data_IF_154876399600
#
_entry.id   IF_154876399600
#
_cell.length_a   1.000
_cell.length_b   1.000
_cell.length_c   1.000
_cell.angle_alpha   90.00
_cell.angle_beta   90.00
_cell.angle_gamma   90.00
#
_symmetry.space_group_name_H-M   'P 1'
#
loop_
_entity.id
_entity.type
_entity.pdbx_description
1 polymer ?
#
# COMPACT_ATOMS: atom_id res chain seq x y z
N UNK A 1 -26.44 -19.36 -86.50
CA UNK A 1 -26.64 -19.90 -85.42
C UNK A 1 -27.96 -18.92 -84.93
N UNK A 2 -28.81 -19.88 -84.26
CA UNK A 2 -29.96 -18.69 -83.86
C UNK A 2 -29.70 -17.80 -82.84
N UNK A 3 -29.93 -16.62 -82.47
CA UNK A 3 -30.04 -15.83 -81.27
C UNK A 3 -30.82 -16.75 -79.90
N UNK A 4 -31.72 -17.79 -80.37
CA UNK A 4 -32.77 -18.35 -79.23
C UNK A 4 -31.65 -19.47 -78.43
N UNK A 5 -30.22 -20.16 -80.07
CA UNK A 5 -29.78 -21.05 -79.24
C UNK A 5 -28.83 -20.54 -78.10
N UNK A 6 -28.46 -19.37 -78.37
CA UNK A 6 -27.52 -18.72 -77.16
C UNK A 6 -28.19 -18.16 -76.19
N UNK A 7 -28.91 -17.86 -76.01
CA UNK A 7 -29.91 -17.32 -74.61
C UNK A 7 -30.05 -18.75 -74.02
N UNK A 8 -30.81 -19.45 -74.41
CA UNK A 8 -30.58 -20.92 -73.46
C UNK A 8 -29.50 -21.38 -72.97
N UNK A 9 -28.71 -21.18 -73.82
CA UNK A 9 -26.94 -21.99 -73.55
C UNK A 9 -26.51 -20.50 -72.01
N UNK A 10 -26.83 -19.48 -72.53
CA UNK A 10 -26.42 -18.46 -71.46
C UNK A 10 -27.11 -18.29 -70.54
N UNK A 11 -28.40 -18.78 -70.23
CA UNK A 11 -29.54 -19.23 -69.29
C UNK A 11 -28.90 -20.41 -68.36
N UNK A 12 -28.53 -21.73 -69.22
CA UNK A 12 -28.36 -22.88 -68.83
C UNK A 12 -26.78 -22.43 -67.90
N UNK A 13 -25.78 -21.75 -67.98
CA UNK A 13 -25.19 -21.61 -67.67
C UNK A 13 -25.09 -20.81 -65.95
N UNK A 14 -25.84 -19.31 -66.16
CA UNK A 14 -26.27 -18.98 -65.64
C UNK A 14 -26.85 -19.62 -63.90
N UNK A 15 -27.98 -20.34 -64.58
CA UNK A 15 -28.40 -21.14 -63.38
C UNK A 15 -27.68 -22.16 -62.87
N UNK A 16 -26.25 -22.95 -63.51
CA UNK A 16 -25.54 -23.30 -62.83
C UNK A 16 -24.40 -22.76 -62.23
N UNK A 17 -24.02 -21.84 -62.29
CA UNK A 17 -23.34 -20.44 -61.21
C UNK A 17 -24.25 -20.18 -59.86
N UNK A 18 -25.35 -19.92 -60.20
CA UNK A 18 -26.10 -19.91 -58.93
C UNK A 18 -26.07 -20.51 -57.72
N UNK A 19 -26.47 -22.13 -58.51
CA UNK A 19 -26.73 -23.47 -57.48
C UNK A 19 -25.49 -23.70 -56.92
N UNK A 20 -24.03 -23.45 -57.48
CA UNK A 20 -23.03 -23.64 -56.47
C UNK A 20 -23.45 -22.36 -55.17
N UNK A 21 -23.06 -21.14 -55.41
CA UNK A 21 -22.82 -20.72 -54.73
C UNK A 21 -24.04 -20.68 -53.47
N UNK A 22 -25.26 -20.82 -53.74
CA UNK A 22 -26.34 -21.18 -52.90
C UNK A 22 -25.84 -22.55 -51.57
N UNK A 23 -25.31 -23.58 -52.08
CA UNK A 23 -24.56 -24.42 -51.66
C UNK A 23 -23.30 -24.21 -50.73
N UNK A 24 -22.70 -23.14 -51.62
CA UNK A 24 -21.08 -22.66 -50.45
C UNK A 24 -22.01 -21.56 -49.62
N UNK A 25 -23.26 -21.27 -49.37
CA UNK A 25 -23.80 -20.25 -48.02
C UNK A 25 -24.36 -21.48 -47.30
N UNK A 26 -25.09 -21.88 -47.60
CA UNK A 26 -25.49 -22.86 -46.59
C UNK A 26 -24.52 -23.80 -45.61
N UNK A 27 -23.19 -24.42 -46.67
CA UNK A 27 -22.02 -24.67 -45.88
C UNK A 27 -21.37 -23.89 -45.14
N UNK A 28 -21.24 -22.33 -45.41
CA UNK A 28 -20.36 -21.27 -44.79
C UNK A 28 -21.66 -21.47 -43.44
N UNK A 29 -23.09 -20.82 -43.62
CA UNK A 29 -23.84 -20.93 -42.35
C UNK A 29 -23.56 -22.14 -40.95
N UNK A 30 -23.68 -23.54 -41.88
CA UNK A 30 -23.10 -24.59 -40.79
C UNK A 30 -22.24 -24.53 -40.14
N UNK A 31 -21.02 -24.25 -40.96
CA UNK A 31 -19.71 -23.61 -40.52
C UNK A 31 -19.89 -22.80 -39.23
N UNK A 32 -20.43 -21.65 -39.28
CA UNK A 32 -20.72 -20.87 -38.31
C UNK A 32 -21.99 -21.02 -36.77
N UNK A 33 -22.81 -21.59 -37.55
CA UNK A 33 -23.59 -22.03 -35.97
C UNK A 33 -22.45 -23.39 -35.33
N UNK A 34 -22.00 -24.05 -36.23
CA UNK A 34 -20.74 -25.13 -35.31
C UNK A 34 -19.64 -24.18 -34.28
N UNK A 35 -19.69 -23.28 -35.22
CA UNK A 35 -18.51 -22.36 -34.62
C UNK A 35 -18.83 -21.78 -32.85
N UNK A 36 -20.24 -21.48 -33.34
CA UNK A 36 -21.28 -20.41 -32.43
C UNK A 36 -21.27 -21.58 -31.40
N UNK A 37 -21.82 -22.75 -31.38
CA UNK A 37 -21.94 -23.54 -30.28
C UNK A 37 -20.69 -23.97 -29.75
N UNK A 38 -19.69 -24.62 -30.39
CA UNK A 38 -18.23 -24.58 -30.41
C UNK A 38 -18.06 -23.71 -28.84
N UNK A 39 -18.13 -22.55 -29.11
CA UNK A 39 -17.36 -20.89 -28.72
C UNK A 39 -18.72 -20.99 -26.93
N UNK A 40 -19.96 -21.49 -26.99
CA UNK A 40 -20.83 -21.87 -25.71
C UNK A 40 -20.29 -22.48 -25.10
N UNK A 41 -20.21 -24.31 -25.82
CA UNK A 41 -19.78 -25.12 -24.83
C UNK A 41 -18.49 -24.82 -24.06
N UNK A 42 -17.21 -24.45 -25.16
CA UNK A 42 -16.24 -23.67 -24.57
C UNK A 42 -16.49 -23.17 -23.25
N UNK A 43 -16.99 -21.78 -23.47
CA UNK A 43 -17.26 -20.63 -22.36
C UNK A 43 -18.16 -21.74 -21.14
N UNK A 44 -18.63 -22.23 -21.34
CA UNK A 44 -19.83 -23.13 -19.93
C UNK A 44 -18.87 -24.13 -19.87
N UNK A 45 -17.82 -24.78 -20.14
CA UNK A 45 -17.06 -25.45 -19.42
C UNK A 45 -15.96 -25.26 -18.77
N UNK A 46 -15.56 -23.86 -19.71
CA UNK A 46 -14.71 -23.02 -18.72
C UNK A 46 -14.84 -22.29 -17.73
N UNK A 47 -16.34 -22.26 -17.25
CA UNK A 47 -17.45 -21.15 -16.41
C UNK A 47 -17.29 -22.51 -15.39
N UNK A 48 -18.00 -23.78 -15.61
CA UNK A 48 -17.81 -24.39 -14.79
C UNK A 48 -16.79 -25.39 -13.90
N UNK A 49 -15.60 -25.16 -14.99
CA UNK A 49 -13.92 -25.19 -14.08
C UNK A 49 -13.82 -24.47 -13.73
N UNK A 50 -14.20 -22.83 -13.60
CA UNK A 50 -13.60 -21.95 -12.69
C UNK A 50 -14.32 -21.79 -10.98
N UNK A 51 -15.73 -22.34 -11.51
CA UNK A 51 -16.30 -22.33 -10.10
C UNK A 51 -16.18 -23.53 -9.33
N UNK A 52 -15.87 -24.63 -9.62
CA UNK A 52 -15.07 -25.75 -9.34
C UNK A 52 -13.77 -25.66 -8.39
N UNK A 53 -13.06 -24.88 -9.25
CA UNK A 53 -11.78 -24.61 -8.51
C UNK A 53 -11.04 -23.59 -7.81
N UNK A 54 -12.98 -22.91 -7.69
CA UNK A 54 -12.65 -21.60 -6.86
C UNK A 54 -13.34 -21.89 -5.46
N UNK A 55 -14.05 -22.48 -5.73
CA UNK A 55 -15.06 -23.40 -4.35
C UNK A 55 -14.17 -23.78 -3.65
N UNK A 56 -13.39 -24.38 -3.54
CA UNK A 56 -12.65 -25.53 -3.11
C UNK A 56 -11.82 -24.98 -1.95
N UNK A 57 -11.03 -23.80 -2.47
CA UNK A 57 -9.92 -22.42 -1.75
C UNK A 57 -10.18 -21.37 -2.40
N UNK A 58 -11.18 -20.84 -2.22
CA UNK A 58 -11.18 -19.10 -2.06
C UNK A 58 -12.34 -18.50 -0.70
N UNK A 59 -12.43 -18.48 0.29
CA UNK A 59 -13.14 -17.58 1.20
C UNK A 59 -13.98 -16.31 0.56
N UNK A 60 -14.03 -15.88 -0.74
CA UNK A 60 -14.79 -14.87 -1.11
C UNK A 60 -15.84 -15.51 -2.18
N UNK A 61 -16.85 -15.60 -2.39
CA UNK A 61 -17.45 -15.57 -3.19
C UNK A 61 -17.99 -13.96 -3.39
N UNK A 62 -17.32 -13.93 -4.57
CA UNK A 62 -17.66 -12.29 -5.88
C UNK A 62 -18.76 -12.59 -5.90
N UNK A 63 -20.18 -12.20 -5.35
CA UNK A 63 -21.14 -11.69 -6.12
C UNK A 63 -21.20 -10.72 -6.35
N UNK A 64 -21.42 -10.03 -7.30
CA UNK A 64 -21.44 -9.00 -8.00
C UNK A 64 -22.45 -7.93 -6.91
N UNK A 65 -21.74 -6.48 -7.39
CA UNK A 65 -22.19 -5.50 -6.74
C UNK A 65 -22.37 -4.62 -5.49
N UNK A 66 -22.36 -3.17 -5.51
CA UNK A 66 -22.64 -2.63 -3.88
C UNK A 66 -23.65 -3.47 -2.99
N UNK A 67 -24.59 -4.29 -3.67
CA UNK A 67 -25.33 -5.08 -2.62
C UNK A 67 -24.83 -6.04 -1.84
N UNK A 68 -23.88 -6.80 -2.91
CA UNK A 68 -22.93 -7.92 -2.19
C UNK A 68 -21.89 -7.34 -0.85
N UNK A 69 -21.41 -6.00 -1.04
CA UNK A 69 -20.77 -5.83 0.26
C UNK A 69 -21.23 -5.20 1.00
N UNK A 70 -22.82 -4.79 1.04
CA UNK A 70 -23.78 -3.95 1.81
C UNK A 70 -23.97 -5.82 3.17
N UNK A 71 -24.44 -6.69 2.20
CA UNK A 71 -24.37 -8.04 3.39
C UNK A 71 -23.07 -8.47 3.51
N UNK A 72 -21.68 -8.45 3.07
CA UNK A 72 -20.77 -8.96 3.62
C UNK A 72 -20.81 -7.82 5.28
N UNK A 73 -21.04 -6.28 5.11
CA UNK A 73 -20.49 -5.45 5.70
C UNK A 73 -21.72 -6.00 6.65
N UNK A 74 -22.94 -6.22 6.32
CA UNK A 74 -23.93 -6.20 8.11
C UNK A 74 -23.61 -7.89 8.28
N UNK A 75 -23.04 -8.80 7.74
CA UNK A 75 -22.54 -10.15 8.20
C UNK A 75 -21.76 -9.96 9.02
N UNK A 76 -21.03 -8.94 8.65
CA UNK A 76 -19.56 -8.35 9.30
C UNK A 76 -20.64 -7.22 11.18
N UNK A 77 -21.59 -7.86 11.90
CA UNK A 77 -21.23 -6.77 13.16
C UNK A 77 -20.15 -6.82 13.41
N UNK A 78 -19.55 -5.84 13.00
CA UNK A 78 -18.85 -4.86 13.43
C UNK A 78 -18.74 -4.87 15.38
N UNK A 79 -19.20 -5.22 16.25
CA UNK A 79 -18.94 -5.68 17.46
C UNK A 79 -17.81 -4.55 17.68
N UNK A 80 -17.94 -3.32 17.51
CA UNK A 80 -16.70 -2.52 18.13
C UNK A 80 -16.00 -3.09 18.95
N UNK A 81 -14.87 -3.72 18.72
CA UNK A 81 -13.90 -4.56 20.07
C UNK A 81 -13.72 -3.00 20.89
N UNK A 82 -13.78 -3.25 22.03
CA UNK A 82 -13.21 -2.23 23.21
C UNK A 82 -11.80 -1.86 22.73
N UNK A 83 -11.77 -0.48 22.28
CA UNK A 83 -10.68 0.14 21.07
C UNK A 83 -9.32 0.08 22.49
N UNK A 84 -8.66 -0.72 22.43
CA UNK A 84 -7.23 -1.05 23.41
C UNK A 84 -5.89 -1.23 22.53
N UNK A 85 -5.90 -0.65 21.86
CA UNK A 85 -4.44 -0.85 20.62
C UNK A 85 -3.16 -1.31 21.63
N UNK A 86 -2.84 -1.16 22.68
CA UNK A 86 -1.93 -1.78 23.30
C UNK A 86 -1.83 -2.04 24.79
N UNK A 87 -3.45 -2.56 25.42
CA UNK A 87 -3.17 -2.85 26.53
C UNK A 87 -3.02 -2.44 27.96
N UNK A 88 -2.81 -1.07 27.36
CA UNK A 88 -2.33 -0.19 28.61
C UNK A 88 -2.79 1.11 28.79
N UNK A 89 -4.10 1.21 29.90
CA UNK A 89 -4.86 2.33 30.02
C UNK A 89 -4.49 3.31 29.69
N UNK A 90 -3.94 4.08 30.27
CA UNK A 90 -2.94 5.65 30.38
C UNK A 90 -2.96 5.73 29.11
N UNK A 91 -2.10 4.50 28.27
CA UNK A 91 -1.42 4.78 26.76
C UNK A 91 -2.57 4.88 25.66
N UNK A 92 -3.50 4.11 26.13
CA UNK A 92 -4.99 3.82 25.11
C UNK A 92 -5.45 5.32 25.31
N UNK A 93 -5.91 5.81 26.58
CA UNK A 93 -6.57 6.97 26.81
C UNK A 93 -5.94 8.38 26.17
N UNK A 94 -4.45 8.18 26.02
CA UNK A 94 -3.87 9.15 25.63
C UNK A 94 -3.64 9.07 24.14
N UNK A 95 -4.13 7.88 23.19
CA UNK A 95 -3.84 7.56 21.86
C UNK A 95 -5.28 7.73 21.12
N UNK A 96 -6.45 7.83 22.10
CA UNK A 96 -7.75 8.08 21.95
C UNK A 96 -7.96 9.61 21.93
N UNK A 97 -7.38 10.39 22.68
CA UNK A 97 -6.93 12.06 22.96
C UNK A 97 -6.23 12.65 21.82
N UNK A 98 -5.57 11.81 21.14
CA UNK A 98 -5.14 12.62 19.68
C UNK A 98 -5.58 12.01 18.71
N UNK A 99 -6.13 10.89 18.35
CA UNK A 99 -7.17 10.44 17.40
C UNK A 99 -8.50 11.37 17.34
N UNK A 100 -9.12 11.60 18.45
CA UNK A 100 -10.22 13.01 18.49
C UNK A 100 -9.40 14.18 18.13
N UNK A 101 -8.86 14.65 18.51
CA UNK A 101 -7.77 15.85 18.02
C UNK A 101 -7.63 15.80 16.72
N UNK A 102 -6.95 14.96 16.02
CA UNK A 102 -6.83 14.38 14.40
C UNK A 102 -7.97 14.63 13.91
N UNK A 103 -8.79 13.73 14.21
CA UNK A 103 -10.38 13.82 13.02
C UNK A 103 -10.79 15.45 13.69
N UNK A 104 -10.97 16.05 14.74
CA UNK A 104 -11.70 17.13 15.12
C UNK A 104 -10.88 18.35 14.27
N UNK A 105 -9.29 18.39 13.87
CA UNK A 105 -9.11 19.71 13.70
C UNK A 105 -8.42 19.22 11.72
N UNK A 106 -8.84 18.19 11.46
CA UNK A 106 -8.48 18.07 9.94
C UNK A 106 -9.51 17.45 9.43
N UNK A 107 -10.43 16.70 9.89
CA UNK A 107 -11.80 15.97 9.25
C UNK A 107 -13.05 16.73 9.28
N UNK A 108 -13.25 16.70 10.59
CA UNK A 108 -14.71 17.24 11.30
C UNK A 108 -14.86 18.82 10.76
N UNK A 109 -13.98 19.26 11.05
CA UNK A 109 -14.23 21.56 11.38
C UNK A 109 -14.08 20.99 9.54
N UNK A 110 -13.71 21.16 8.23
CA UNK A 110 -14.08 21.17 7.07
C UNK A 110 -14.93 20.36 6.53
N UNK A 111 -15.22 19.05 7.10
CA UNK A 111 -16.46 18.27 6.74
C UNK A 111 -17.66 18.79 7.08
N UNK A 112 -17.88 18.99 8.18
CA UNK A 112 -19.09 19.84 8.59
C UNK A 112 -19.72 21.23 7.94
N UNK A 113 -18.36 21.51 7.74
CA UNK A 113 -18.75 22.89 6.51
C UNK A 113 -19.17 22.58 5.61
N UNK A 114 -18.95 21.52 4.75
CA UNK A 114 -19.12 21.28 3.22
C UNK A 114 -20.60 20.52 2.91
N UNK A 115 -20.31 19.16 3.97
CA UNK A 115 -21.11 17.74 3.65
C UNK A 115 -22.54 17.36 5.13
N UNK A 116 -21.94 18.15 5.97
CA UNK A 116 -22.86 17.45 6.79
C UNK A 116 -23.54 16.18 7.45
N UNK A 117 -22.74 15.10 7.09
CA UNK A 117 -23.16 13.78 6.85
C UNK A 117 -22.04 13.48 8.25
N UNK A 118 -22.85 12.65 8.88
CA UNK A 118 -21.83 11.96 10.13
C UNK A 118 -21.11 10.33 9.83
N UNK A 119 -21.64 10.42 8.53
CA UNK A 119 -21.21 8.91 7.93
C UNK A 119 -19.69 8.62 7.40
N UNK A 120 -19.26 9.76 7.16
CA UNK A 120 -17.66 9.95 6.29
C UNK A 120 -16.58 9.90 7.70
N UNK A 121 -17.11 11.20 8.64
CA UNK A 121 -16.14 10.95 9.48
C UNK A 121 -15.99 9.17 10.40
N UNK A 122 -17.37 8.92 10.60
CA UNK A 122 -17.15 7.72 11.11
C UNK A 122 -16.26 6.75 10.73
N UNK A 123 -16.46 6.80 9.55
CA UNK A 123 -15.79 5.62 8.68
C UNK A 123 -14.01 5.76 8.85
N UNK A 124 -13.62 7.26 8.89
CA UNK A 124 -12.47 7.50 9.25
C UNK A 124 -11.65 7.10 10.16
N UNK A 125 -12.45 7.83 10.94
CA UNK A 125 -12.12 7.04 12.66
C UNK A 125 -12.09 6.00 12.51
N UNK A 126 -13.06 5.02 12.32
CA UNK A 126 -13.04 3.71 12.40
C UNK A 126 -11.37 2.95 11.82
N UNK A 127 -11.44 3.45 10.31
CA UNK A 127 -10.32 3.37 9.70
C UNK A 127 -8.81 3.65 10.44
N UNK A 128 -8.48 4.58 11.03
CA UNK A 128 -7.87 5.38 12.25
C UNK A 128 -7.53 4.30 13.23
N UNK A 129 -8.47 4.14 14.04
CA UNK A 129 -8.16 2.54 14.86
C UNK A 129 -7.74 1.55 14.76
N UNK A 130 -8.09 1.11 12.86
CA UNK A 130 -7.55 0.00 12.52
C UNK A 130 -6.23 -0.11 12.76
N UNK A 131 -5.93 1.54 11.75
CA UNK A 131 -4.36 1.67 11.51
C UNK A 131 -3.52 1.57 12.77
N UNK A 132 -4.16 2.12 13.83
CA UNK A 132 -3.33 2.50 15.17
C UNK A 132 -2.88 0.69 15.61
N UNK A 133 -4.04 0.20 16.12
CA UNK A 133 -4.46 -1.28 16.49
C UNK A 133 -3.13 -1.93 15.66
N UNK A 134 -2.83 -2.19 14.38
CA UNK A 134 -1.94 -2.77 13.61
C UNK A 134 -1.09 -2.13 13.93
N UNK A 135 -0.65 -1.12 13.97
CA UNK A 135 0.69 -0.28 14.46
C UNK A 135 1.40 -0.64 15.39
N UNK A 136 0.44 -0.29 16.51
CA UNK A 136 0.65 -0.82 17.93
C UNK A 136 1.27 -2.53 17.95
N UNK A 137 0.16 -3.57 17.45
CA UNK A 137 0.88 -4.74 17.23
C UNK A 137 2.08 -5.08 16.74
N UNK A 138 2.60 -4.28 15.52
CA UNK A 138 3.52 -4.30 14.71
C UNK A 138 4.77 -3.62 15.61
N UNK A 139 4.71 -2.71 16.20
CA UNK A 139 5.72 -1.93 17.35
C UNK A 139 5.76 -2.93 18.31
N UNK A 140 5.07 -3.76 19.12
CA UNK A 140 5.28 -5.13 19.70
C UNK A 140 5.72 -5.90 19.30
N UNK A 141 5.69 -6.58 18.01
CA UNK A 141 6.64 -7.49 17.32
C UNK A 141 7.83 -7.23 17.13
N UNK A 142 8.48 -6.58 17.49
CA UNK A 142 10.00 -5.57 17.15
C UNK A 142 10.67 -6.34 17.97
N UNK A 143 11.81 -6.78 18.16
CA UNK A 143 12.86 -6.94 18.80
C UNK A 143 13.27 -6.09 19.41
N UNK A 144 12.78 -4.99 20.41
CA UNK A 144 13.69 -3.83 20.85
C UNK A 144 14.94 -4.00 21.34
N UNK A 145 15.00 -5.19 22.29
CA UNK A 145 16.37 -5.14 22.62
C UNK A 145 17.39 -5.47 21.71
N UNK A 146 17.28 -6.06 20.36
CA UNK A 146 18.79 -5.53 19.72
C UNK A 146 18.84 -4.35 19.11
N UNK A 147 17.69 -3.73 18.90
CA UNK A 147 18.19 -2.51 18.97
C UNK A 147 18.70 -1.18 19.39
N UNK A 148 18.37 -1.74 20.67
CA UNK A 148 19.01 -0.94 22.17
C UNK A 148 20.27 -1.31 22.37
N UNK A 149 20.08 -2.48 22.64
CA UNK A 149 21.01 -2.79 23.19
C UNK A 149 22.84 -3.05 22.10
N UNK A 150 22.20 -2.80 20.58
CA UNK A 150 22.98 -3.28 19.42
C UNK A 150 23.25 -1.52 18.73
N UNK A 151 22.52 -0.94 18.33
CA UNK A 151 22.63 0.07 17.87
C UNK A 151 22.48 1.73 18.52
N UNK A 152 21.88 1.83 19.05
CA UNK A 152 21.55 2.91 20.35
C UNK A 152 22.36 2.88 21.29
N UNK A 153 23.21 1.73 21.84
CA UNK A 153 24.27 1.69 22.88
C UNK A 153 25.61 1.98 22.05
N UNK A 154 25.70 2.06 20.77
CA UNK A 154 26.48 2.08 20.23
C UNK A 154 26.88 3.58 19.32
N UNK A 155 25.81 4.15 19.33
CA UNK A 155 25.63 5.43 18.85
C UNK A 155 25.94 6.68 20.62
N UNK A 156 25.12 6.21 21.52
CA UNK A 156 25.47 6.69 22.87
C UNK A 156 26.46 6.60 23.18
N UNK A 157 27.24 5.47 23.52
CA UNK A 157 28.67 5.15 23.71
C UNK A 157 29.95 6.17 22.99
N UNK A 158 29.66 6.16 21.45
CA UNK A 158 30.16 6.96 20.74
C UNK A 158 30.14 8.38 21.23
N UNK A 159 29.08 9.33 20.92
CA UNK A 159 28.62 10.39 21.44
C UNK A 159 28.99 10.84 22.93
N UNK A 160 28.86 9.59 23.70
CA UNK A 160 29.88 9.94 25.43
C UNK A 160 31.54 10.06 25.56
N UNK A 161 31.92 8.95 24.23
CA UNK A 161 33.62 9.38 24.00
C UNK A 161 34.17 10.89 23.45
N UNK A 162 33.07 11.16 22.48
CA UNK A 162 33.21 12.38 21.49
C UNK A 162 33.35 13.46 23.05
N UNK A 163 32.10 13.47 23.73
CA UNK A 163 32.17 14.21 24.88
C UNK A 163 33.30 14.37 25.70
N UNK A 164 33.55 13.20 26.28
CA UNK A 164 34.99 13.34 26.96
C UNK A 164 36.00 13.71 26.28
N UNK A 165 36.21 13.46 24.69
CA UNK A 165 37.61 13.84 24.53
C UNK A 165 37.41 15.46 24.16
N UNK A 166 36.15 15.82 24.45
CA UNK A 166 35.76 17.83 23.89
C UNK A 166 36.39 18.36 25.21
N UNK A 167 36.05 17.62 26.43
CA UNK A 167 36.25 18.09 27.47
C UNK A 167 37.52 17.63 28.23
N UNK A 168 38.16 16.98 27.78
CA UNK A 168 40.02 16.46 27.97
C UNK A 168 40.18 17.41 26.45
N UNK A 169 40.02 17.68 25.99
CA UNK A 169 41.17 18.40 24.75
C UNK A 169 40.58 20.34 25.48
N UNK A 170 39.57 20.32 26.06
CA UNK A 170 39.82 21.72 26.71
C UNK A 170 40.44 21.60 28.49
N UNK A 171 40.30 21.21 28.79
CA UNK A 171 41.28 20.98 30.05
C UNK A 171 42.87 20.81 29.39
N UNK A 172 43.50 20.44 28.47
CA UNK A 172 44.88 20.29 28.19
C UNK A 172 45.06 21.97 27.38
N UNK A 173 43.94 22.40 27.20
CA UNK A 173 44.34 23.92 26.23
C UNK A 173 44.23 25.22 27.69
N UNK A 174 44.10 24.41 28.82
CA UNK A 174 43.74 25.37 30.16
C UNK A 174 42.19 26.16 29.38
N UNK A 175 41.61 25.92 28.76
CA UNK A 175 40.43 26.40 28.21
C UNK A 175 39.31 26.83 29.63
N UNK A 176 38.64 27.64 30.24
CA UNK A 176 37.48 27.49 31.24
C UNK A 176 36.58 26.82 30.54
N UNK A 177 35.84 26.11 31.18
CA UNK A 177 35.12 25.04 30.41
C UNK A 177 33.61 25.88 30.87
N UNK A 178 33.03 26.39 29.65
CA UNK A 178 31.54 26.65 29.52
C UNK A 178 30.80 25.75 28.87
N UNK A 179 29.60 25.59 28.97
CA UNK A 179 28.63 24.62 28.31
C UNK A 179 28.89 24.91 26.66
N UNK A 180 28.93 26.42 26.22
CA UNK A 180 28.99 26.83 25.08
C UNK A 180 30.06 26.46 24.03
N UNK A 181 31.51 26.66 24.60
CA UNK A 181 32.69 26.03 24.67
C UNK A 181 32.66 24.67 24.57
N UNK A 182 32.15 23.85 25.36
CA UNK A 182 31.96 22.20 25.54
C UNK A 182 31.29 21.82 24.11
N UNK A 183 30.04 22.55 23.51
CA UNK A 183 29.19 22.09 22.39
C UNK A 183 30.20 22.38 21.56
N UNK A 184 30.71 23.72 21.33
CA UNK A 184 31.41 23.93 20.25
C UNK A 184 32.17 22.94 20.13
N UNK A 185 33.34 22.51 20.98
CA UNK A 185 34.79 21.77 21.03
C UNK A 185 33.67 20.28 20.55
N UNK A 186 32.49 19.58 21.04
CA UNK A 186 31.89 18.51 20.90
C UNK A 186 31.60 18.31 18.90
N UNK A 187 30.88 19.95 18.82
CA UNK A 187 30.94 19.25 17.43
C UNK A 187 32.26 19.27 16.09
N UNK A 188 33.00 19.81 16.67
CA UNK A 188 34.48 20.22 16.41
C UNK A 188 35.25 18.72 15.95
N UNK A 189 35.24 17.96 16.95
CA UNK A 189 35.48 16.60 17.31
C UNK A 189 34.69 15.56 16.63
N UNK A 190 33.49 15.77 16.44
CA UNK A 190 32.65 15.20 16.03
C UNK A 190 32.39 15.11 14.28
N UNK A 191 32.96 16.42 13.70
CA UNK A 191 32.99 16.73 12.42
C UNK A 191 34.62 15.74 11.70
N UNK A 192 35.50 15.71 12.45
CA UNK A 192 36.66 15.12 12.26
C UNK A 192 36.69 13.45 12.76
N UNK A 193 35.47 12.84 13.29
CA UNK A 193 35.69 11.81 13.41
C UNK A 193 34.92 11.10 12.63
N UNK A 194 35.78 10.20 11.61
CA UNK A 194 35.46 8.91 10.58
C UNK A 194 34.11 8.02 11.34
N UNK A 195 33.48 7.96 10.25
CA UNK A 195 32.01 6.91 10.06
C UNK A 195 31.02 7.60 11.24
N UNK A 196 30.99 8.71 11.65
CA UNK A 196 30.10 9.53 12.12
C UNK A 196 29.42 11.17 10.97
N UNK A 197 27.84 10.69 10.84
CA UNK A 197 27.28 11.88 9.94
C UNK A 197 27.80 13.03 10.44
N UNK A 198 28.41 13.71 10.72
CA UNK A 198 28.19 14.95 11.68
C UNK A 198 26.88 15.85 11.78
N UNK A 199 26.20 16.30 12.60
CA UNK A 199 24.97 17.18 12.79
C UNK A 199 24.96 18.41 11.95
N UNK A 200 26.76 19.22 12.16
CA UNK A 200 26.67 20.15 11.23
C UNK A 200 26.36 20.01 10.13
N UNK A 201 26.89 18.78 9.83
CA UNK A 201 26.68 18.29 7.94
C UNK A 201 25.67 18.05 7.24
N UNK A 202 24.63 17.48 8.39
CA UNK A 202 23.41 17.56 7.88
C UNK A 202 22.41 18.29 7.95
N UNK A 203 22.64 19.38 8.92
CA UNK A 203 21.64 20.75 8.87
C UNK A 203 21.97 21.56 8.72
N UNK A 204 23.25 21.54 7.90
CA UNK A 204 23.73 22.69 7.37
C UNK A 204 23.21 22.65 5.82
N UNK A 205 23.08 21.48 4.99
CA UNK A 205 22.39 21.05 3.79
C UNK A 205 21.27 20.54 3.76
N UNK A 206 19.94 21.49 3.51
CA UNK A 206 18.52 20.63 2.99
C UNK A 206 18.79 19.44 2.23
N UNK A 207 19.55 19.21 1.46
CA UNK A 207 19.83 17.98 0.91
C UNK A 207 19.93 16.77 1.22
N UNK A 208 21.05 16.93 2.23
CA UNK A 208 21.50 15.58 3.47
C UNK A 208 20.53 15.49 4.46
N UNK A 209 19.74 16.48 4.99
CA UNK A 209 19.27 17.04 5.66
C UNK A 209 17.45 15.96 5.52
N UNK A 210 17.22 16.41 4.40
CA UNK A 210 16.26 15.67 3.78
C UNK A 210 16.49 13.91 3.57
N UNK A 211 17.61 13.70 2.78
CA UNK A 211 18.29 11.67 2.87
C UNK A 211 18.00 11.46 3.87
N UNK A 212 18.71 12.27 4.80
CA UNK A 212 18.97 11.67 6.21
C UNK A 212 17.20 11.58 7.20
N UNK A 213 16.73 12.30 6.94
CA UNK A 213 15.01 11.66 7.32
C UNK A 213 14.06 10.49 6.28
N UNK A 214 14.48 11.33 5.58
CA UNK A 214 14.15 9.72 4.40
C UNK A 214 15.07 8.23 4.77
N UNK A 215 16.06 8.44 5.29
CA UNK A 215 16.68 7.30 5.31
C UNK A 215 16.04 6.25 6.83
N UNK A 216 15.84 7.80 7.81
CA UNK A 216 15.02 7.11 9.32
C UNK A 216 13.84 7.17 9.21
N UNK A 217 12.85 7.66 8.37
CA UNK A 217 11.55 6.86 7.85
C UNK A 217 11.47 5.71 7.44
N UNK A 218 12.20 5.04 6.18
CA UNK A 218 12.08 4.38 5.45
C UNK A 218 12.73 3.12 6.05
N UNK A 219 13.95 3.35 7.36
CA UNK A 219 14.33 2.38 8.36
C UNK A 219 12.99 1.84 9.57
N UNK A 220 12.35 3.21 9.56
CA UNK A 220 11.27 2.80 10.71
C UNK A 220 10.13 1.95 9.96
N UNK A 221 9.58 2.32 8.61
CA UNK A 221 8.88 1.55 7.54
C UNK A 221 9.08 0.05 7.86
N UNK A 222 10.42 0.02 7.72
CA UNK A 222 11.12 -1.51 7.64
C UNK A 222 10.76 -2.05 9.09
N UNK A 223 11.37 -1.39 9.81
CA UNK A 223 10.88 -2.07 11.35
C UNK A 223 9.60 -2.52 11.23
N UNK A 224 8.63 -1.72 10.55
CA UNK A 224 6.71 -1.70 11.09
C UNK A 224 5.94 -2.33 10.11
N UNK A 225 6.48 -2.58 8.91
CA UNK A 225 5.38 -3.01 7.76
C UNK A 225 5.92 -4.75 8.10
N UNK A 226 5.30 -5.28 7.47
CA UNK A 226 5.24 -6.94 7.61
C UNK A 226 6.43 -7.23 6.30
N UNK A 227 7.13 -8.24 6.30
CA UNK A 227 8.08 -8.68 4.84
C UNK A 227 6.83 -9.03 3.87
N UNK A 228 5.37 -9.27 3.80
CA UNK A 228 5.01 -9.66 2.65
C UNK A 228 4.49 -7.87 1.77
N UNK A 229 4.42 -7.25 2.33
CA UNK A 229 3.78 -5.39 2.43
C UNK A 229 4.54 -4.51 1.65
N UNK A 230 6.09 -4.97 1.80
CA UNK A 230 7.38 -4.12 1.25
C UNK A 230 7.81 -3.86 0.04
N UNK A 231 7.48 -4.76 -0.93
CA UNK A 231 7.09 -4.64 -2.62
C UNK A 231 5.97 -3.55 -2.81
N UNK A 232 4.84 -3.46 -2.39
CA UNK A 232 3.64 -2.27 -2.59
C UNK A 232 4.02 -1.12 -2.77
N UNK A 233 4.57 -0.63 -3.48
CA UNK A 233 4.80 0.94 -3.47
C UNK A 233 3.59 1.89 -3.20
N UNK A 234 2.85 1.97 -2.71
CA UNK A 234 1.50 2.49 -2.55
C UNK A 234 1.72 2.82 -0.92
N UNK A 235 2.00 1.84 -0.20
CA UNK A 235 2.47 2.22 1.04
C UNK A 235 4.11 2.93 1.38
N UNK A 236 4.61 3.19 0.12
CA UNK A 236 5.78 4.12 0.22
C UNK A 236 4.74 5.53 0.18
N UNK A 237 4.09 5.67 -0.97
CA UNK A 237 3.57 7.02 -1.01
C UNK A 237 2.46 7.55 -0.22
N UNK A 238 2.06 7.19 1.12
CA UNK A 238 1.63 7.03 1.64
C UNK A 238 1.67 8.52 2.97
N UNK A 239 3.51 8.57 3.01
CA UNK A 239 4.36 9.31 4.06
C UNK A 239 4.97 10.25 2.90
#
# INVERSE_FOLDING_TARGET
>A
MNLFSLTIILFGLILMFFQSYVVFYIISLIFIIIGFLGTILFWSYFLWLNETYLSDNAPIKWNTGLPGIINFVEAQKISIPTYNPTGIEPLDHAIEHLTYLIMQDFIIKWHDYYFQDKIFPEIILKNVHVIINRLCDRIQSVKWRNVFAIKINGVFTLHVKIFIKAIKKLENNQIQKNQTKIISEFFNIETITPNISSHISICTDSTKEAEFLTFIVESLLYLLLPDIQFDEKVFRYII
#
